data_IF_244481437998
#
_entry.id   IF_244481437998
#
_cell.length_a   1.000
_cell.length_b   1.000
_cell.length_c   1.000
_cell.angle_alpha   90.00
_cell.angle_beta   90.00
_cell.angle_gamma   90.00
#
_symmetry.space_group_name_H-M   'P 1'
#
loop_
_entity.id
_entity.type
_entity.pdbx_description
1 polymer ?
#
# COMPACT_ATOMS: atom_id res chain seq x y z
N UNK A 1 0.22 17.47 11.32
CA UNK A 1 1.20 16.51 12.11
C UNK A 1 2.16 15.73 11.35
N UNK A 2 0.86 14.57 10.93
CA UNK A 2 1.33 13.17 10.68
C UNK A 2 2.91 13.73 9.79
N UNK A 3 2.63 14.10 8.70
CA UNK A 3 3.54 15.09 7.52
C UNK A 3 4.68 14.99 8.74
N UNK A 4 4.21 16.30 9.33
CA UNK A 4 6.20 17.00 10.28
C UNK A 4 6.52 15.97 10.71
N UNK A 5 5.82 14.94 11.51
CA UNK A 5 6.63 13.74 11.88
C UNK A 5 7.19 12.97 11.30
N UNK A 6 6.57 12.50 10.46
CA UNK A 6 7.09 11.81 9.12
C UNK A 6 8.66 12.83 8.53
N UNK A 7 8.35 13.93 8.33
CA UNK A 7 9.51 14.92 8.05
C UNK A 7 10.93 14.64 8.99
N UNK A 8 10.28 14.69 10.06
CA UNK A 8 11.30 15.12 11.18
C UNK A 8 11.70 13.45 11.51
N UNK A 9 11.64 12.29 11.14
CA UNK A 9 12.06 11.22 11.22
C UNK A 9 12.79 11.36 10.00
N UNK A 10 12.09 11.39 9.14
CA UNK A 10 13.45 11.10 7.82
C UNK A 10 14.81 11.97 7.64
N UNK A 11 14.61 12.77 8.85
CA UNK A 11 15.83 14.13 9.01
C UNK A 11 16.73 13.48 10.45
N UNK A 12 16.16 12.51 11.17
CA UNK A 12 17.14 11.52 11.88
C UNK A 12 16.56 12.59 13.61
N UNK A 13 15.56 13.48 13.48
CA UNK A 13 15.63 14.42 14.54
C UNK A 13 14.37 13.95 15.35
N UNK A 14 14.33 13.01 16.38
CA UNK A 14 13.82 11.90 16.85
C UNK A 14 13.16 12.97 18.43
N UNK A 15 13.35 13.52 18.66
CA UNK A 15 13.29 14.76 19.77
C UNK A 15 12.01 15.25 19.22
N UNK A 16 12.29 15.72 17.76
CA UNK A 16 10.79 16.68 17.51
C UNK A 16 9.61 15.40 16.93
N UNK A 17 10.16 14.50 16.47
CA UNK A 17 9.39 13.40 16.20
C UNK A 17 8.13 13.68 17.58
N UNK A 18 8.92 13.30 18.33
CA UNK A 18 8.21 12.89 20.13
C UNK A 18 7.39 14.43 20.28
N UNK A 19 7.84 15.14 20.19
CA UNK A 19 7.24 16.83 20.66
C UNK A 19 6.16 17.07 19.87
N UNK A 20 6.18 16.76 18.36
CA UNK A 20 4.47 16.44 17.26
C UNK A 20 3.82 15.67 17.59
N UNK A 21 4.33 14.13 18.21
CA UNK A 21 2.98 13.11 18.54
C UNK A 21 2.70 13.66 19.76
N UNK A 22 3.53 14.55 20.86
CA UNK A 22 2.74 14.43 22.02
C UNK A 22 1.70 15.82 21.81
N UNK A 23 1.79 16.97 21.15
CA UNK A 23 0.91 18.12 20.23
C UNK A 23 -0.30 17.42 20.02
N UNK A 24 0.18 16.38 18.68
CA UNK A 24 -1.05 15.66 18.31
C UNK A 24 -2.02 15.04 19.80
N UNK A 25 -1.45 14.15 20.49
CA UNK A 25 -2.11 13.48 21.48
C UNK A 25 -3.06 14.82 22.68
N UNK A 26 -2.28 16.02 22.72
CA UNK A 26 -3.01 17.09 23.83
C UNK A 26 -4.03 17.75 22.69
N UNK A 27 -4.17 17.34 21.28
CA UNK A 27 -4.86 18.04 20.64
C UNK A 27 -5.80 16.97 20.70
N UNK A 28 -6.45 15.89 21.13
CA UNK A 28 -7.50 14.36 20.71
C UNK A 28 -7.13 13.99 19.49
N UNK A 29 -5.96 14.48 18.60
CA UNK A 29 -5.65 14.30 17.29
C UNK A 29 -5.17 12.90 16.96
N UNK A 30 -6.47 12.25 16.28
CA UNK A 30 -5.78 10.42 15.82
C UNK A 30 -5.34 10.44 14.23
N UNK A 31 -4.53 9.79 14.32
CA UNK A 31 -3.80 9.15 12.60
C UNK A 31 -5.26 8.73 11.73
N UNK A 32 -5.50 8.86 10.75
CA UNK A 32 -6.11 8.63 9.99
C UNK A 32 -5.95 7.10 9.93
N UNK A 33 -6.62 5.87 10.28
CA UNK A 33 -6.43 4.73 9.46
C UNK A 33 -6.62 4.73 8.09
N UNK A 34 -6.07 4.11 7.89
CA UNK A 34 -5.74 3.82 5.89
C UNK A 34 -6.30 2.66 5.73
N UNK A 35 -6.73 2.61 4.78
CA UNK A 35 -8.18 1.35 4.18
C UNK A 35 -7.93 1.21 2.62
N UNK A 36 -7.61 0.25 1.99
CA UNK A 36 -8.13 0.58 0.71
C UNK A 36 -9.39 -0.79 0.55
N UNK A 37 -10.34 -0.44 -0.70
CA UNK A 37 -11.50 -1.06 -1.15
C UNK A 37 -11.09 -1.30 -2.72
N UNK A 38 -11.42 -2.59 -2.93
CA UNK A 38 -11.45 -2.87 -4.55
C UNK A 38 -13.44 -3.50 -4.57
N UNK A 39 -13.64 -3.71 -5.86
CA UNK A 39 -15.01 -4.16 -6.11
C UNK A 39 -14.73 -5.30 -7.09
N UNK A 40 -15.07 -6.46 -6.43
CA UNK A 40 -15.09 -7.53 -7.30
C UNK A 40 -17.00 -8.34 -7.09
N UNK A 41 -17.62 -8.76 -8.37
CA UNK A 41 -18.80 -8.79 -8.77
C UNK A 41 -20.01 -8.08 -8.48
N UNK A 42 -19.78 -6.48 -8.65
CA UNK A 42 -20.73 -5.37 -7.59
C UNK A 42 -20.42 -4.97 -6.42
N UNK A 43 -19.95 -5.89 -5.61
CA UNK A 43 -19.33 -6.17 -3.93
C UNK A 43 -18.21 -5.49 -3.74
N UNK A 44 -18.57 -4.23 -2.57
CA UNK A 44 -17.34 -3.15 -2.48
C UNK A 44 -16.85 -4.26 -1.06
N UNK A 45 -15.17 -4.54 -1.59
CA UNK A 45 -14.42 -5.13 -0.25
C UNK A 45 -13.49 -4.40 0.20
N UNK A 46 -13.33 -4.12 1.91
CA UNK A 46 -12.19 -3.11 2.34
C UNK A 46 -11.30 -4.36 2.83
N UNK A 47 -10.04 -3.65 3.15
CA UNK A 47 -9.30 -4.37 3.45
C UNK A 47 -8.18 -3.25 4.38
N UNK A 48 -8.02 -3.31 5.33
CA UNK A 48 -7.00 -2.56 6.07
C UNK A 48 -5.73 -2.92 6.40
N UNK A 49 -4.49 -2.44 6.88
CA UNK A 49 -3.45 -2.63 6.86
C UNK A 49 -3.21 -4.34 7.85
N UNK A 50 -2.46 -5.22 7.59
CA UNK A 50 -2.40 -6.60 8.01
C UNK A 50 -3.92 -7.23 8.46
N UNK A 51 -5.04 -7.09 7.57
CA UNK A 51 -6.57 -7.26 7.63
C UNK A 51 -6.46 -9.14 7.71
N UNK A 52 -7.24 -9.33 9.02
CA UNK A 52 -7.16 -10.76 8.91
C UNK A 52 -8.99 -11.30 8.79
N UNK A 53 -9.76 -10.20 8.72
CA UNK A 53 -10.88 -10.80 9.15
C UNK A 53 -11.82 -10.78 7.99
N UNK A 54 -11.06 -11.13 6.82
CA UNK A 54 -11.89 -11.82 5.13
C UNK A 54 -11.91 -12.78 5.50
N UNK A 55 -12.96 -13.33 5.13
CA UNK A 55 -13.35 -15.28 5.12
C UNK A 55 -12.09 -15.96 4.28
N UNK A 56 -11.40 -15.30 3.23
CA UNK A 56 -10.52 -15.67 2.32
C UNK A 56 -9.00 -15.48 2.71
N UNK A 57 -9.12 -15.09 3.98
CA UNK A 57 -7.52 -14.37 3.95
C UNK A 57 -6.39 -15.01 4.45
N UNK A 58 -6.86 -16.12 4.43
CA UNK A 58 -5.47 -17.48 3.95
C UNK A 58 -4.98 -17.75 2.38
N UNK A 59 -6.04 -17.54 1.56
CA UNK A 59 -5.61 -17.32 0.04
C UNK A 59 -5.25 -16.22 -0.11
N UNK A 60 -6.01 -14.96 0.15
CA UNK A 60 -5.22 -13.75 -0.12
C UNK A 60 -3.66 -13.42 0.47
N UNK A 61 -3.53 -13.80 1.58
CA UNK A 61 -1.98 -13.55 1.84
C UNK A 61 -1.20 -14.55 1.25
N UNK A 62 -1.30 -16.34 0.92
CA UNK A 62 -0.52 -16.90 0.03
C UNK A 62 -0.84 -16.90 -0.95
N UNK A 63 -2.02 -16.11 -2.06
CA UNK A 63 -1.45 -15.49 -3.11
C UNK A 63 -0.69 -14.39 -3.62
N UNK A 64 -1.02 -13.47 -1.88
CA UNK A 64 0.02 -11.50 -2.01
C UNK A 64 1.27 -11.80 -1.74
N UNK A 65 2.01 -13.17 -1.13
CA UNK A 65 3.35 -14.09 -0.93
C UNK A 65 4.06 -14.18 -2.24
N UNK A 66 3.51 -15.33 -2.52
CA UNK A 66 3.26 -15.62 -4.61
C UNK A 66 3.70 -14.71 -5.55
N UNK A 67 2.91 -13.56 -5.26
CA UNK A 67 2.83 -12.65 -6.35
C UNK A 67 4.21 -11.58 -6.33
N UNK A 68 4.01 -11.28 -4.77
CA UNK A 68 5.05 -10.15 -4.68
C UNK A 68 6.58 -11.05 -4.80
N UNK A 69 6.87 -12.56 -4.54
CA UNK A 69 8.01 -13.33 -4.93
C UNK A 69 8.52 -13.00 -6.77
N UNK A 70 6.71 -13.60 -7.63
CA UNK A 70 7.28 -13.08 -8.64
C UNK A 70 8.00 -11.57 -9.39
N UNK A 71 7.48 -10.23 -8.17
CA UNK A 71 7.98 -8.98 -8.42
C UNK A 71 9.11 -8.90 -8.01
N UNK A 72 9.58 -9.89 -6.88
CA UNK A 72 11.47 -9.94 -6.52
C UNK A 72 12.20 -10.41 -7.86
N UNK A 73 11.38 -11.31 -8.53
CA UNK A 73 12.86 -11.93 -9.84
C UNK A 73 12.48 -11.09 -10.71
N UNK A 74 11.74 -9.91 -10.98
CA UNK A 74 11.45 -9.18 -12.07
C UNK A 74 12.40 -7.88 -11.34
N UNK A 75 12.68 -7.90 -10.30
CA UNK A 75 13.73 -6.25 -9.59
C UNK A 75 13.19 -5.88 -8.50
N UNK A 76 11.69 -6.07 -8.35
CA UNK A 76 11.58 -4.90 -7.15
C UNK A 76 12.10 -5.22 -5.88
N UNK A 77 12.05 -4.11 -5.06
CA UNK A 77 12.94 -4.02 -3.58
C UNK A 77 12.14 -3.36 -3.10
N UNK A 78 11.45 -3.66 -1.81
CA UNK A 78 10.46 -2.48 -0.53
C UNK A 78 11.25 -1.94 -0.50
N UNK A 79 10.64 -0.38 -0.93
CA UNK A 79 11.26 0.83 -0.12
C UNK A 79 10.99 0.94 1.50
N UNK A 80 11.80 0.61 2.05
CA UNK A 80 11.76 0.29 2.94
C UNK A 80 12.11 1.32 3.95
N UNK A 81 12.78 2.53 3.95
CA UNK A 81 13.53 3.47 3.83
C UNK A 81 12.15 4.48 4.58
N UNK A 82 11.02 4.42 3.80
CA UNK A 82 9.91 5.23 4.48
C UNK A 82 8.74 5.16 5.19
N UNK A 83 9.23 4.01 5.74
CA UNK A 83 7.81 3.22 7.18
C UNK A 83 9.01 2.97 8.23
N UNK A 84 8.32 3.69 8.87
CA UNK A 84 8.51 3.19 10.64
C UNK A 84 10.07 3.30 11.03
N UNK A 85 10.70 4.63 10.95
CA UNK A 85 11.92 4.23 11.78
C UNK A 85 12.30 3.47 12.91
N UNK A 86 11.02 3.26 13.86
CA UNK A 86 11.27 2.43 15.03
C UNK A 86 10.98 1.18 14.95
N UNK A 87 10.49 0.61 14.20
CA UNK A 87 10.57 -1.08 13.62
C UNK A 87 12.50 -1.70 13.32
N UNK A 88 12.52 -2.67 13.09
CA UNK A 88 13.68 -3.76 13.01
C UNK A 88 13.56 -3.87 11.30
N UNK A 89 14.26 -3.82 10.49
CA UNK A 89 14.33 -3.77 8.86
C UNK A 89 13.11 -4.84 8.87
N UNK A 90 13.52 -5.99 8.94
CA UNK A 90 12.40 -6.89 9.21
C UNK A 90 11.10 -6.95 9.54
N UNK A 91 10.51 -6.00 10.12
CA UNK A 91 9.27 -5.76 10.67
C UNK A 91 8.74 -4.42 9.83
N UNK A 92 9.80 -3.93 9.45
CA UNK A 92 9.59 -2.80 8.24
C UNK A 92 8.94 -3.22 7.09
N UNK A 93 9.49 -4.29 6.63
CA UNK A 93 9.76 -5.13 5.29
C UNK A 93 8.34 -6.21 5.45
N UNK A 94 7.90 -6.41 6.89
CA UNK A 94 6.31 -7.53 6.58
C UNK A 94 5.28 -6.51 6.94
N UNK A 95 5.57 -5.69 7.38
CA UNK A 95 4.40 -4.26 7.78
C UNK A 95 4.15 -3.67 5.82
N UNK A 96 5.49 -3.50 5.19
CA UNK A 96 4.93 -2.88 4.12
C UNK A 96 4.60 -4.19 2.84
N UNK A 97 4.69 -5.54 3.63
CA UNK A 97 4.39 -6.61 2.47
C UNK A 97 2.54 -6.43 2.52
N UNK A 98 1.58 -6.82 4.12
CA UNK A 98 0.79 -6.60 3.83
C UNK A 98 0.28 -5.06 3.42
N UNK A 99 -0.01 -4.25 3.38
CA UNK A 99 -0.73 -2.94 3.29
C UNK A 99 -2.05 -3.37 2.60
N UNK A 100 -3.06 -2.09 2.53
CA UNK A 100 -4.37 -1.96 2.43
C UNK A 100 -4.30 -2.41 0.81
N UNK A 101 -3.36 -1.54 0.03
CA UNK A 101 -3.24 -1.85 -1.40
C UNK A 101 -3.38 -2.67 -1.90
N UNK A 102 -2.03 -3.71 -1.26
CA UNK A 102 -1.66 -4.85 -1.89
C UNK A 102 -2.20 -6.06 -1.87
N UNK A 103 -3.31 -6.21 -0.19
CA UNK A 103 -4.35 -6.81 -0.12
C UNK A 103 -5.74 -6.68 -1.07
N UNK A 104 -5.83 -5.66 -0.63
CA UNK A 104 -7.15 -5.60 -2.09
C UNK A 104 -6.66 -5.36 -3.32
N UNK A 105 -5.82 -5.68 -3.88
CA UNK A 105 -5.11 -5.93 -4.90
C UNK A 105 -5.05 -7.58 -5.37
N UNK A 106 -4.38 -8.34 -4.24
CA UNK A 106 -4.11 -9.80 -4.50
C UNK A 106 -5.65 -10.00 -4.40
N UNK A 107 -6.84 -9.71 -3.51
CA UNK A 107 -8.09 -10.59 -3.88
C UNK A 107 -8.77 -10.04 -4.87
N UNK A 108 -8.53 -8.84 -5.48
CA UNK A 108 -9.28 -8.39 -6.83
C UNK A 108 -8.82 -9.53 -7.79
N UNK A 109 -6.79 -9.71 -7.95
CA UNK A 109 -6.58 -10.41 -8.93
C UNK A 109 -7.06 -12.01 -8.99
N UNK A 110 -7.62 -12.70 -7.49
CA UNK A 110 -7.84 -13.91 -7.22
C UNK A 110 -9.14 -14.23 -8.03
N UNK A 111 -10.08 -12.83 -7.46
CA UNK A 111 -11.48 -13.04 -8.48
C UNK A 111 -11.97 -12.62 -9.38
N UNK A 112 -11.19 -12.01 -10.48
CA UNK A 112 -11.37 -11.12 -11.60
C UNK A 112 -10.79 -12.41 -12.77
N UNK A 113 -11.31 -12.38 -13.82
CA UNK A 113 -10.88 -12.78 -14.95
C UNK A 113 -9.56 -12.59 -15.41
N UNK A 114 -8.68 -13.22 -15.93
CA UNK A 114 -7.53 -12.63 -16.44
C UNK A 114 -7.35 -11.36 -17.22
N UNK A 115 -6.93 -10.62 -17.71
CA UNK A 115 -6.87 -9.14 -18.43
C UNK A 115 -7.81 -8.06 -18.47
N UNK A 116 -9.03 -8.16 -16.96
CA UNK A 116 -9.85 -7.61 -16.67
C UNK A 116 -8.97 -6.61 -15.85
N UNK A 117 -9.41 -5.37 -15.68
CA UNK A 117 -9.00 -4.04 -14.87
C UNK A 117 -9.34 -4.38 -13.42
N UNK A 118 -8.25 -4.35 -12.69
CA UNK A 118 -8.38 -4.12 -11.45
C UNK A 118 -8.55 -2.43 -11.04
N UNK A 119 -9.40 -2.51 -9.99
CA UNK A 119 -9.88 -0.99 -9.10
C UNK A 119 -10.01 -0.81 -8.07
N UNK A 120 -8.98 0.01 -7.42
CA UNK A 120 -8.46 0.41 -6.55
C UNK A 120 -8.82 1.60 -5.76
N UNK A 121 -9.96 1.90 -4.66
CA UNK A 121 -9.73 3.31 -3.87
C UNK A 121 -9.20 3.16 -2.74
N UNK A 122 -8.40 3.89 -2.49
CA UNK A 122 -7.74 4.30 -1.13
C UNK A 122 -7.73 5.66 -0.52
N UNK A 123 -8.25 5.64 0.66
CA UNK A 123 -8.58 6.55 1.83
C UNK A 123 -7.57 7.46 1.97
N UNK A 124 -6.31 7.36 1.74
CA UNK A 124 -4.92 7.93 1.82
C UNK A 124 -4.37 8.14 0.82
N UNK A 125 -2.97 9.44 0.96
CA UNK A 125 -2.17 8.80 -0.52
C UNK A 125 -1.65 7.31 -0.28
N UNK A 126 -1.05 6.97 -1.94
CA UNK A 126 -0.38 5.51 -1.85
C UNK A 126 1.00 6.31 -1.58
N UNK A 127 1.02 5.05 -0.66
CA UNK A 127 2.67 5.24 -0.27
C UNK A 127 3.59 4.53 -1.31
N UNK A 128 4.69 5.23 -1.42
CA UNK A 128 6.30 5.21 -2.17
C UNK A 128 6.11 3.58 -2.69
N UNK A 129 6.30 2.59 -1.30
CA UNK A 129 6.68 1.09 -1.80
C UNK A 129 5.20 0.58 -2.25
N UNK A 130 3.74 0.70 -1.85
CA UNK A 130 2.73 0.22 -2.59
C UNK A 130 3.00 0.75 -4.31
N UNK A 131 3.24 2.14 -4.40
CA UNK A 131 3.31 2.67 -5.84
C UNK A 131 4.50 1.22 -6.75
N UNK A 132 5.53 1.84 -6.52
CA UNK A 132 6.32 1.02 -6.60
C UNK A 132 5.91 -0.89 -7.17
N UNK A 133 5.37 -1.60 -5.72
CA UNK A 133 5.04 -2.58 -6.03
C UNK A 133 4.23 -2.96 -7.37
N UNK A 134 2.69 -1.78 -7.01
CA UNK A 134 2.11 -1.95 -8.16
C UNK A 134 1.97 -1.88 -9.48
N UNK A 135 3.40 -0.89 -9.61
CA UNK A 135 4.12 -0.96 -11.07
C UNK A 135 4.55 -2.70 -11.60
N UNK A 136 5.29 -3.21 -10.33
CA UNK A 136 5.72 -4.39 -11.25
C UNK A 136 4.87 -5.29 -10.81
N UNK A 137 3.56 -5.01 -10.46
CA UNK A 137 2.45 -6.36 -10.36
C UNK A 137 1.88 -6.38 -11.58
N UNK A 138 1.74 -4.96 -12.07
CA UNK A 138 1.06 -4.67 -13.46
C UNK A 138 2.28 -5.28 -14.58
N UNK A 139 3.24 -5.58 -14.13
CA UNK A 139 4.14 -6.39 -15.37
C UNK A 139 3.87 -7.99 -15.35
N UNK A 140 4.13 -8.42 -14.03
CA UNK A 140 4.45 -9.48 -14.07
C UNK A 140 2.55 -10.11 -14.14
N UNK A 141 1.52 -9.53 -13.77
CA UNK A 141 0.17 -9.98 -14.10
C UNK A 141 -0.47 -9.71 -15.35
N UNK A 142 0.33 -8.38 -16.35
CA UNK A 142 -0.18 -7.90 -17.31
C UNK A 142 -1.51 -7.81 -17.39
N UNK A 143 -2.01 -7.12 -16.25
CA UNK A 143 -3.03 -6.44 -15.52
C UNK A 143 -3.11 -4.91 -15.64
N UNK A 144 -4.04 -4.15 -16.19
CA UNK A 144 -3.84 -2.91 -15.87
C UNK A 144 -5.11 -2.98 -14.56
N UNK A 145 -4.30 -1.92 -13.56
CA UNK A 145 -4.69 -1.50 -12.18
C UNK A 145 -4.76 0.37 -12.50
N UNK A 146 -6.04 0.11 -11.79
CA UNK A 146 -6.29 1.63 -11.21
C UNK A 146 -6.44 1.96 -10.08
N UNK A 147 -5.85 2.50 -9.35
CA UNK A 147 -5.45 3.34 -8.01
C UNK A 147 -6.33 4.80 -8.04
N UNK A 148 -7.46 4.88 -6.87
CA UNK A 148 -7.98 6.65 -6.86
C UNK A 148 -7.16 6.53 -5.61
N UNK A 149 -6.17 7.75 -5.37
CA UNK A 149 -6.25 8.01 -3.78
C UNK A 149 -7.10 8.92 -4.02
N UNK A 150 -6.50 9.83 -2.62
CA UNK A 150 -6.90 11.10 -1.92
C UNK A 150 -6.66 12.13 -2.64
N UNK A 151 -6.07 12.06 -3.67
CA UNK A 151 -5.31 13.45 -4.76
C UNK A 151 -5.46 13.27 -6.38
N UNK A 152 -5.73 12.22 -6.80
CA UNK A 152 -5.46 11.77 -8.09
C UNK A 152 -5.75 10.30 -8.45
N UNK A 153 -5.92 10.04 -9.77
CA UNK A 153 -5.92 8.95 -10.13
C UNK A 153 -4.23 8.42 -10.75
N UNK A 154 -4.33 6.76 -10.45
CA UNK A 154 -3.22 5.94 -10.89
C UNK A 154 -3.36 5.11 -11.84
N UNK A 155 -2.80 5.29 -13.08
CA UNK A 155 -3.17 4.14 -14.35
C UNK A 155 -1.68 3.41 -14.37
N UNK A 156 -1.90 1.83 -13.78
CA UNK A 156 -0.27 1.48 -13.73
C UNK A 156 -0.74 0.14 -15.03
N UNK A 157 0.23 0.54 -15.77
CA UNK A 157 0.28 -0.51 -17.24
C UNK A 157 1.57 -0.84 -17.65
N UNK A 158 2.06 -2.15 -17.74
CA UNK A 158 3.53 -2.34 -18.20
C UNK A 158 4.54 -1.88 -17.49
N UNK A 159 4.73 -1.95 -16.04
CA UNK A 159 5.36 -0.98 -15.07
C UNK A 159 5.50 0.38 -15.03
N UNK A 160 4.50 0.81 -16.19
CA UNK A 160 4.38 2.50 -15.74
C UNK A 160 3.32 2.77 -15.30
N UNK A 161 3.19 4.34 -14.58
CA UNK A 161 2.45 4.79 -13.96
C UNK A 161 2.10 6.18 -14.45
N UNK A 162 0.73 6.48 -15.20
CA UNK A 162 0.31 7.62 -15.47
C UNK A 162 0.63 9.08 -14.58
N UNK A 163 0.76 9.05 -13.69
CA UNK A 163 1.44 10.08 -12.93
C UNK A 163 3.27 10.24 -13.13
N UNK A 164 3.93 9.78 -14.08
CA UNK A 164 5.44 9.44 -14.08
C UNK A 164 6.20 9.73 -13.25
N UNK A 165 5.59 8.74 -11.99
CA UNK A 165 6.44 8.71 -10.09
C UNK A 165 6.95 9.99 -9.74
N UNK A 166 5.64 11.33 -10.11
CA UNK A 166 5.04 12.31 -9.72
C UNK A 166 3.95 12.68 -8.95
N UNK A 167 4.21 12.11 -7.45
CA UNK A 167 2.56 12.07 -6.50
C UNK A 167 2.80 12.42 -5.14
#
# INVERSE_FOLDING_TARGET
YVLLSNIYALAGQMDRVEMVRDVMIRKGLKKQVGYATTEVDQKTYLFSMGDKSHPETVAIYKYLDELMEKCREVGYTPASESVMHELEEEERVHALRHHSEKLALAFGLLKTEEGSTIRIVKNLRVCEDCHIAIKFISVVTKRKIIVRDKLRFHHFEDGSCSCLDYW
#
